data_IF_478658344062
#
_entry.id   IF_478658344062
#
_cell.length_a   1.000
_cell.length_b   1.000
_cell.length_c   1.000
_cell.angle_alpha   90.00
_cell.angle_beta   90.00
_cell.angle_gamma   90.00
#
_symmetry.space_group_name_H-M   'P 1'
#
loop_
_entity.id
_entity.type
_entity.pdbx_description
1 polymer ?
#
# COMPACT_ATOMS: atom_id res chain seq x y z
N UNK A 1 -24.08 2.32 1.97
CA UNK A 1 -23.15 1.89 1.63
C UNK A 1 -23.98 0.37 1.79
N UNK A 2 -23.77 -0.84 1.50
CA UNK A 2 -24.09 -2.61 1.29
C UNK A 2 -22.47 -2.74 1.73
N UNK A 3 -23.10 -4.05 2.43
CA UNK A 3 -21.58 -5.08 2.94
C UNK A 3 -21.24 -5.55 1.44
N UNK A 4 -21.76 -5.70 0.65
CA UNK A 4 -21.14 -6.10 -0.52
C UNK A 4 -20.71 -5.06 -1.48
N UNK A 5 -21.03 -3.46 -1.54
CA UNK A 5 -20.13 -2.73 -1.93
C UNK A 5 -19.35 -2.76 -1.45
N UNK A 6 -19.13 -2.80 0.49
CA UNK A 6 -17.26 -2.71 0.86
C UNK A 6 -16.80 -3.64 0.59
N UNK A 7 -16.79 -4.94 0.85
CA UNK A 7 -16.17 -5.85 0.19
C UNK A 7 -15.44 -5.77 -1.23
N UNK A 8 -16.47 -5.11 -2.23
CA UNK A 8 -16.10 -4.97 -3.11
C UNK A 8 -14.15 -3.71 -3.33
N UNK A 9 -14.65 -2.80 -2.56
CA UNK A 9 -13.86 -1.85 -2.32
C UNK A 9 -12.72 -2.33 -1.50
N UNK A 10 -12.90 -3.26 -0.56
CA UNK A 10 -11.53 -3.80 0.21
C UNK A 10 -10.79 -4.66 -0.90
N UNK A 11 -11.26 -5.35 -1.59
CA UNK A 11 -11.14 -6.49 -3.09
C UNK A 11 -9.97 -5.25 -3.74
N UNK A 12 -10.55 -4.59 -4.36
CA UNK A 12 -10.06 -3.12 -5.10
C UNK A 12 -8.49 -2.82 -3.65
N UNK A 13 -8.90 -2.15 -2.87
CA UNK A 13 -7.87 -1.99 -1.80
C UNK A 13 -6.51 -3.53 -1.86
N UNK A 14 -6.86 -4.58 -1.97
CA UNK A 14 -6.24 -5.58 -2.16
C UNK A 14 -5.70 -5.84 -3.18
N UNK A 15 -5.87 -5.55 -4.59
CA UNK A 15 -5.30 -5.87 -5.71
C UNK A 15 -4.40 -4.61 -5.73
N UNK A 16 -4.17 -3.23 -5.23
CA UNK A 16 -3.53 -2.41 -5.22
C UNK A 16 -2.03 -2.94 -4.05
N UNK A 17 -2.45 -3.70 -3.06
CA UNK A 17 -1.25 -4.53 -2.40
C UNK A 17 -0.49 -5.67 -3.01
N UNK A 18 -1.29 -6.27 -3.73
CA UNK A 18 -0.12 -7.24 -4.47
C UNK A 18 0.07 -6.05 -5.59
N UNK A 19 -0.18 -5.56 -6.29
CA UNK A 19 0.38 -4.39 -7.61
C UNK A 19 1.69 -3.55 -6.55
N UNK A 20 1.62 -3.13 -5.35
CA UNK A 20 2.83 -2.48 -4.18
C UNK A 20 3.59 -3.47 -3.76
N UNK A 21 3.18 -4.67 -3.57
CA UNK A 21 4.23 -5.30 -3.47
C UNK A 21 5.32 -5.74 -4.35
N UNK A 22 4.83 -6.82 -5.43
CA UNK A 22 5.79 -6.95 -6.45
C UNK A 22 6.24 -5.25 -6.98
N UNK A 23 6.09 -4.21 -7.42
CA UNK A 23 6.64 -2.96 -7.48
C UNK A 23 7.92 -2.90 -6.58
N UNK A 24 7.78 -2.66 -5.53
CA UNK A 24 8.55 -2.49 -4.69
C UNK A 24 9.54 -3.67 -5.04
N UNK A 25 9.22 -5.20 -4.92
CA UNK A 25 10.07 -6.19 -5.56
C UNK A 25 11.14 -5.96 -6.42
N UNK A 26 10.48 -5.21 -7.62
CA UNK A 26 11.03 -5.13 -8.71
C UNK A 26 12.13 -4.07 -8.97
N UNK A 27 11.34 -2.71 -7.87
CA UNK A 27 12.48 -1.46 -7.73
C UNK A 27 13.45 -1.73 -7.39
N UNK A 28 13.35 -2.30 -6.20
CA UNK A 28 14.71 -2.98 -4.95
C UNK A 28 15.81 -3.84 -6.13
N UNK A 29 15.55 -4.37 -7.00
CA UNK A 29 16.16 -4.87 -8.21
C UNK A 29 16.85 -4.20 -9.19
N UNK A 30 15.94 -3.45 -9.56
CA UNK A 30 16.42 -2.68 -10.16
C UNK A 30 17.53 -1.41 -9.87
N UNK A 31 17.48 -0.83 -8.61
CA UNK A 31 18.16 0.48 -8.56
C UNK A 31 19.54 -0.08 -7.85
N UNK A 32 20.49 0.90 -8.73
CA UNK A 32 21.78 0.82 -8.33
C UNK A 32 22.57 1.90 -7.86
N UNK A 33 23.84 2.12 -7.68
CA UNK A 33 24.42 2.97 -7.68
C UNK A 33 24.69 2.59 -5.69
N UNK A 34 26.15 3.90 -5.32
CA UNK A 34 26.44 3.63 -4.05
C UNK A 34 25.16 4.25 -3.05
N UNK A 35 24.40 5.18 -3.31
CA UNK A 35 23.68 5.90 -2.60
C UNK A 35 22.10 5.14 -2.29
N UNK A 36 21.90 4.18 -2.88
CA UNK A 36 20.92 3.39 -3.55
C UNK A 36 21.07 1.90 -2.36
N UNK A 37 22.12 1.64 -1.46
CA UNK A 37 21.93 0.30 -1.39
C UNK A 37 21.49 0.35 0.25
N UNK A 38 20.81 1.41 0.87
CA UNK A 38 20.13 1.26 1.86
C UNK A 38 18.58 1.96 1.54
N UNK A 39 18.74 2.23 0.54
CA UNK A 39 16.93 2.17 0.03
C UNK A 39 16.86 1.01 -0.65
N UNK A 40 17.30 0.08 -1.09
CA UNK A 40 17.42 -1.44 -1.95
C UNK A 40 16.93 -2.47 -0.61
N UNK A 41 17.25 -1.98 0.44
CA UNK A 41 16.58 -2.81 1.77
C UNK A 41 15.29 -2.61 2.28
N UNK A 42 15.24 -1.02 2.06
CA UNK A 42 14.34 -0.45 2.64
C UNK A 42 12.86 -0.64 1.84
N UNK A 43 13.44 -0.97 0.45
CA UNK A 43 12.14 -1.05 -0.38
C UNK A 43 11.39 -2.30 -0.21
N UNK A 44 12.85 -3.57 0.04
CA UNK A 44 12.56 -5.02 0.53
C UNK A 44 11.86 -5.28 1.53
N UNK A 45 12.01 -4.11 2.87
CA UNK A 45 10.99 -4.35 3.95
C UNK A 45 9.38 -3.68 3.74
N UNK A 46 9.40 -2.86 2.54
CA UNK A 46 8.31 -2.08 2.47
C UNK A 46 7.51 -3.12 1.27
N UNK A 47 8.13 -4.16 0.83
CA UNK A 47 7.67 -5.28 0.13
C UNK A 47 7.00 -5.98 0.90
N UNK A 48 7.99 -6.44 1.90
CA UNK A 48 7.32 -7.38 3.16
C UNK A 48 5.82 -7.18 3.86
N UNK A 49 5.91 -5.82 4.16
CA UNK A 49 5.14 -4.94 4.63
C UNK A 49 3.78 -5.08 3.82
N UNK A 50 3.98 -4.72 3.16
CA UNK A 50 2.30 -4.75 1.68
C UNK A 50 2.41 -6.64 1.63
N UNK A 51 2.89 -7.48 1.71
CA UNK A 51 2.46 -8.95 1.48
C UNK A 51 1.80 -9.34 2.69
N UNK A 52 2.40 -8.22 4.24
CA UNK A 52 1.15 -8.50 5.51
C UNK A 52 0.24 -7.97 5.58
N UNK A 53 0.14 -6.83 4.65
CA UNK A 53 -1.46 -6.48 4.36
C UNK A 53 -2.54 -6.55 3.90
N UNK A 54 -1.42 -7.46 2.82
CA UNK A 54 -2.44 -8.30 1.62
C UNK A 54 -2.77 -9.62 2.47
N UNK A 55 -2.18 -10.04 3.38
CA UNK A 55 -3.14 -10.83 4.39
C UNK A 55 -4.05 -10.49 5.00
N UNK A 56 -3.83 -9.81 5.60
CA UNK A 56 -4.84 -9.29 7.00
C UNK A 56 -5.93 -8.91 6.39
N UNK A 57 -5.92 -7.95 4.84
CA UNK A 57 -7.29 -7.27 3.90
C UNK A 57 -7.90 -8.57 3.64
N UNK A 58 -7.12 -10.26 2.95
CA UNK A 58 -7.65 -11.11 2.81
C UNK A 58 -8.23 -11.66 3.52
N UNK A 59 -7.87 -11.96 4.79
CA UNK A 59 -8.89 -12.78 5.97
C UNK A 59 -9.58 -11.59 6.43
N UNK A 60 -9.66 -10.57 6.67
CA UNK A 60 -10.86 -9.46 6.92
C UNK A 60 -12.49 -9.38 5.40
N UNK A 61 -11.99 -9.66 4.42
CA UNK A 61 -12.85 -9.74 3.46
C UNK A 61 -13.11 -10.93 3.22
N UNK A 62 -12.84 -12.45 3.38
CA UNK A 62 -13.38 -13.77 3.88
C UNK A 62 -14.58 -13.72 4.96
N UNK A 63 -13.62 -12.66 6.18
CA UNK A 63 -14.48 -12.82 7.62
C UNK A 63 -16.02 -12.41 7.33
N UNK A 64 -15.79 -11.43 6.26
CA UNK A 64 -17.03 -10.30 5.69
C UNK A 64 -18.17 -11.02 4.80
N UNK A 65 -17.53 -12.50 4.29
CA UNK A 65 -18.32 -13.35 3.55
C UNK A 65 -17.73 -13.39 1.97
N UNK A 66 -16.82 -12.08 1.90
CA UNK A 66 -15.74 -11.99 0.00
C UNK A 66 -15.50 -13.03 -0.09
N UNK A 67 -14.99 -13.46 -1.02
CA UNK A 67 -13.60 -14.06 -1.81
C UNK A 67 -12.84 -13.17 -2.00
N UNK A 68 -11.52 -13.37 -1.30
CA UNK A 68 -10.69 -12.83 -1.67
C UNK A 68 -9.68 -12.47 -3.03
N UNK A 69 -9.72 -11.30 -3.49
CA UNK A 69 -9.42 -11.42 -4.91
C UNK A 69 -7.82 -11.61 -5.40
N UNK A 70 -7.83 -12.13 -6.44
CA UNK A 70 -6.34 -12.87 -7.14
C UNK A 70 -6.07 -11.44 -8.05
N UNK A 71 -6.80 -10.32 -8.82
CA UNK A 71 -6.45 -9.37 -9.09
C UNK A 71 -5.19 -8.37 -8.91
N UNK A 72 -4.28 -8.34 -9.87
CA UNK A 72 -3.06 -7.58 -9.63
C UNK A 72 -3.26 -5.99 -10.23
N UNK A 73 -3.76 -4.84 -9.74
CA UNK A 73 -3.57 -3.52 -10.95
C UNK A 73 -2.33 -3.49 -11.39
N UNK A 74 -2.26 -2.05 -11.91
CA UNK A 74 -1.00 -1.88 -12.53
C UNK A 74 0.61 -1.49 -11.91
N UNK A 75 1.28 -1.77 -12.44
CA UNK A 75 2.42 -2.00 -11.89
C UNK A 75 3.48 -1.07 -12.54
N UNK A 76 4.35 0.23 -12.20
CA UNK A 76 4.92 1.11 -13.04
C UNK A 76 6.23 0.71 -12.51
N UNK A 77 6.78 0.91 -13.69
CA UNK A 77 8.25 0.28 -13.64
C UNK A 77 9.21 1.30 -14.33
N UNK A 78 10.78 2.12 -14.51
CA UNK A 78 12.01 2.83 -14.72
C UNK A 78 13.05 1.94 -14.86
N UNK A 79 13.51 2.64 -15.26
CA UNK A 79 15.32 2.10 -15.68
C UNK A 79 15.77 3.46 -14.97
N UNK A 80 15.28 4.56 -14.53
CA UNK A 80 15.76 5.46 -13.43
C UNK A 80 15.45 5.43 -11.87
N UNK A 81 16.67 5.42 -11.26
CA UNK A 81 16.31 5.47 -10.14
C UNK A 81 15.61 5.81 -9.24
N UNK A 82 15.95 7.65 -9.14
CA UNK A 82 14.87 8.31 -9.10
C UNK A 82 12.93 8.39 -9.19
N UNK A 83 12.84 8.43 -10.50
CA UNK A 83 11.33 7.70 -10.84
C UNK A 83 10.98 6.44 -10.18
N UNK A 84 11.82 5.65 -10.04
CA UNK A 84 11.39 4.77 -9.44
C UNK A 84 10.60 4.61 -8.52
N UNK A 85 11.39 5.68 -7.49
CA UNK A 85 11.40 6.24 -5.98
C UNK A 85 10.03 6.92 -6.07
N UNK A 86 9.92 7.37 -7.35
CA UNK A 86 8.49 8.67 -7.05
C UNK A 86 7.11 7.75 -7.81
N UNK A 87 7.48 6.93 -8.86
CA UNK A 87 6.47 6.03 -8.76
C UNK A 87 6.06 5.21 -7.25
N UNK A 88 6.72 4.92 -6.81
CA UNK A 88 6.50 4.31 -5.40
C UNK A 88 5.74 5.41 -4.58
N UNK A 89 6.18 6.14 -4.24
CA UNK A 89 5.41 7.15 -3.17
C UNK A 89 4.58 7.85 -4.46
N UNK A 90 4.38 7.96 -5.29
CA UNK A 90 2.55 8.40 -5.65
C UNK A 90 1.84 7.13 -5.13
N UNK A 91 2.19 5.56 -5.69
CA UNK A 91 1.47 4.47 -5.40
C UNK A 91 0.73 5.06 -3.54
N UNK A 92 2.39 5.20 -2.57
CA UNK A 92 1.68 5.25 -1.61
C UNK A 92 0.95 5.81 -1.08
N UNK A 93 1.07 7.82 -1.74
CA UNK A 93 -0.30 8.63 -1.61
C UNK A 93 -1.56 8.16 -1.80
N UNK A 94 -1.50 7.71 -3.20
CA UNK A 94 -3.09 7.03 -3.82
C UNK A 94 -3.39 5.93 -3.02
N UNK A 95 -2.73 5.39 -2.07
CA UNK A 95 -3.28 4.40 -1.13
C UNK A 95 -3.44 4.47 0.57
N UNK A 96 -2.56 5.72 0.68
CA UNK A 96 -3.23 6.19 2.08
C UNK A 96 -4.54 6.70 2.00
N UNK A 97 -5.09 7.87 0.48
CA UNK A 97 -6.10 8.26 0.10
C UNK A 97 -7.51 7.45 0.53
N UNK A 98 -7.43 5.83 -0.12
CA UNK A 98 -8.55 4.77 -0.64
C UNK A 98 -8.50 4.83 0.97
N UNK A 99 -7.65 4.30 1.60
CA UNK A 99 -7.51 4.19 2.94
C UNK A 99 -8.45 4.68 3.94
N UNK A 100 -7.91 6.20 4.07
CA UNK A 100 -8.62 6.76 4.89
C UNK A 100 -10.40 6.96 4.63
N UNK A 101 -10.84 6.96 3.41
CA UNK A 101 -11.91 6.76 2.74
C UNK A 101 -13.05 4.90 3.51
N UNK A 102 -11.74 4.44 3.27
CA UNK A 102 -12.42 3.25 3.93
C UNK A 102 -12.76 2.89 5.34
N UNK A 103 -11.38 3.46 6.13
CA UNK A 103 -12.27 4.23 7.59
C UNK A 103 -13.37 4.37 7.53
N UNK A 104 -14.03 5.78 6.82
CA UNK A 104 -15.03 6.24 7.20
C UNK A 104 -15.86 5.27 6.96
N UNK A 105 -16.14 4.67 5.41
CA UNK A 105 -17.02 4.10 5.48
C UNK A 105 -17.27 2.72 6.29
N UNK A 106 -16.05 1.75 6.80
CA UNK A 106 -16.05 0.87 7.74
C UNK A 106 -16.84 1.64 8.84
N UNK A 107 -16.54 2.38 9.23
CA UNK A 107 -17.03 2.79 10.75
C UNK A 107 -18.69 3.23 10.70
N UNK A 108 -19.11 3.66 9.57
CA UNK A 108 -20.60 4.04 8.77
C UNK A 108 -21.29 2.72 9.00
N UNK A 109 -20.41 1.73 8.85
CA UNK A 109 -21.05 0.12 8.84
C UNK A 109 -20.91 0.47 10.30
N UNK A 110 -20.20 0.19 11.12
CA UNK A 110 -19.96 -0.29 12.77
C UNK A 110 -19.36 -1.36 12.15
N UNK A 111 -18.32 -1.56 11.24
CA UNK A 111 -17.45 -2.68 11.43
C UNK A 111 -16.11 -2.43 11.86
N UNK A 112 -16.07 -1.99 13.16
CA UNK A 112 -14.93 -1.15 14.05
C UNK A 112 -13.72 -2.12 13.83
N UNK A 113 -14.29 -3.41 13.80
CA UNK A 113 -12.78 -4.44 13.66
C UNK A 113 -11.95 -4.33 12.59
N UNK A 114 -12.89 -4.17 11.63
CA UNK A 114 -12.09 -4.10 9.80
C UNK A 114 -11.45 -2.46 9.85
N UNK A 115 -12.18 -1.24 10.29
CA UNK A 115 -11.71 -0.78 10.62
C UNK A 115 -10.60 0.03 11.37
N UNK A 116 -10.19 -0.52 12.29
CA UNK A 116 -9.14 -0.62 12.94
C UNK A 116 -8.10 -1.10 11.94
N UNK A 117 -8.14 -2.64 11.38
CA UNK A 117 -7.36 -2.55 10.65
C UNK A 117 -6.52 -1.82 9.77
N UNK A 118 -7.78 -1.25 9.09
CA UNK A 118 -7.16 -0.55 8.06
C UNK A 118 -6.79 0.79 8.57
N UNK A 119 -7.33 1.50 9.55
CA UNK A 119 -6.13 2.46 10.34
C UNK A 119 -4.42 1.92 9.98
N UNK A 120 -4.63 0.66 11.13
CA UNK A 120 -2.59 -0.14 11.29
C UNK A 120 -2.01 0.14 10.00
N UNK A 121 -3.04 -0.34 8.82
CA UNK A 121 -2.05 -0.47 7.50
C UNK A 121 -2.32 0.98 7.58
N UNK A 122 -2.89 1.90 6.99
CA UNK A 122 -2.62 3.44 7.16
C UNK A 122 -1.73 4.08 7.80
N UNK A 123 -1.23 3.59 8.98
CA UNK A 123 0.02 4.14 9.75
C UNK A 123 0.78 3.91 9.40
N UNK A 124 0.88 2.22 8.59
CA UNK A 124 2.13 1.94 7.93
C UNK A 124 2.66 2.33 6.59
N UNK A 125 1.60 2.55 5.89
CA UNK A 125 1.23 3.27 4.86
C UNK A 125 2.49 5.00 4.64
N UNK A 126 1.59 5.84 6.09
CA UNK A 126 2.22 6.87 5.74
C UNK A 126 3.73 6.80 6.48
N UNK A 127 4.03 5.92 7.27
CA UNK A 127 5.72 5.78 7.72
C UNK A 127 6.43 5.18 6.21
N UNK A 128 5.36 4.68 5.19
CA UNK A 128 6.19 4.34 3.91
C UNK A 128 6.19 5.74 3.32
N UNK A 129 5.56 6.43 3.28
CA UNK A 129 5.33 8.11 2.68
C UNK A 129 6.68 8.61 3.02
N UNK A 130 6.85 8.68 4.39
CA UNK A 130 7.96 9.78 4.88
C UNK A 130 8.99 9.20 4.68
N UNK A 131 9.76 7.79 4.52
CA UNK A 131 10.62 7.69 3.97
C UNK A 131 10.88 7.88 2.51
N UNK A 132 10.20 7.57 1.47
CA UNK A 132 10.03 7.58 0.36
C UNK A 132 10.45 9.36 -0.13
N UNK A 133 9.57 10.36 0.86
CA UNK A 133 9.51 11.93 0.99
C UNK A 133 11.55 12.11 1.28
N UNK A 134 11.99 11.60 2.23
CA UNK A 134 13.21 11.56 2.77
C UNK A 134 14.31 11.35 1.50
N UNK A 135 13.68 9.98 1.12
CA UNK A 135 14.77 9.21 0.65
C UNK A 135 14.92 10.41 -1.15
N UNK A 136 13.92 10.89 -1.74
CA UNK A 136 13.51 11.89 -2.48
C UNK A 136 14.08 13.42 -2.22
N UNK A 137 14.39 13.54 -0.69
CA UNK A 137 14.50 14.89 -0.38
C UNK A 137 13.82 16.22 -0.49
N UNK A 138 12.02 15.76 -0.01
CA UNK A 138 11.02 16.07 -0.13
C UNK A 138 11.02 16.49 0.79
N UNK A 139 10.37 18.28 1.17
CA UNK A 139 10.33 18.66 2.65
C UNK A 139 9.02 18.78 2.68
N UNK A 140 8.17 18.72 4.18
CA UNK A 140 6.80 19.38 3.80
C UNK A 140 6.73 19.80 4.97
N UNK A 141 6.06 21.34 5.26
CA UNK A 141 5.58 21.95 6.45
C UNK A 141 4.30 21.61 6.73
N UNK A 142 3.80 21.04 7.71
CA UNK A 142 2.94 20.30 8.26
C UNK A 142 2.32 20.96 9.20
#
# INVERSE_FOLDING_TARGET
MTLEQIIKLLNLDLSWEYAAMIQYIQHASMLTGPQYVAIIDEELQHAQEEHDHAVKLSDKIQYLGGIPTVQVQEIKTSLNNVEMLRQDLEAEYDALNRYLQRIEQLEALKLYDVAQVIREIAVVEQEHIIDLEKALGIQKVR
#
